data_IF_458181869123
#
_entry.id   IF_458181869123
#
_cell.length_a   1.000
_cell.length_b   1.000
_cell.length_c   1.000
_cell.angle_alpha   90.00
_cell.angle_beta   90.00
_cell.angle_gamma   90.00
#
_symmetry.space_group_name_H-M   'P 1'
#
loop_
_entity.id
_entity.type
_entity.pdbx_description
1 polymer ?
#
# COMPACT_ATOMS: atom_id res chain seq x y z
N UNK A 1 11.66 2.68 -6.94
CA UNK A 1 13.66 2.53 -6.69
C UNK A 1 14.17 2.11 -5.56
N UNK A 2 14.83 1.05 -5.32
CA UNK A 2 15.28 0.00 -4.11
C UNK A 2 16.32 0.28 -4.18
N UNK A 3 17.08 0.76 -2.87
CA UNK A 3 18.14 1.04 -2.43
C UNK A 3 18.76 0.05 -1.25
N UNK A 4 19.84 -0.95 -1.27
CA UNK A 4 20.29 -2.11 -0.13
C UNK A 4 21.44 -1.36 0.64
N UNK A 5 21.04 -0.98 1.76
CA UNK A 5 22.51 -0.52 2.73
C UNK A 5 22.61 -1.58 3.93
N UNK A 6 23.84 -1.24 4.12
CA UNK A 6 24.34 -1.82 5.70
C UNK A 6 23.85 -1.31 7.47
N UNK A 7 23.58 -1.79 8.26
CA UNK A 7 23.73 -1.44 9.34
C UNK A 7 24.16 0.18 9.41
N UNK A 8 25.71 -0.48 9.26
CA UNK A 8 27.16 0.88 9.26
C UNK A 8 27.03 1.64 8.30
N UNK A 9 26.69 2.06 6.66
CA UNK A 9 25.88 3.20 6.41
C UNK A 9 24.99 3.74 6.66
N UNK A 10 23.48 3.13 7.40
CA UNK A 10 22.75 3.61 8.43
C UNK A 10 23.14 4.68 8.98
N UNK A 11 23.80 3.91 10.28
CA UNK A 11 24.46 4.71 11.12
C UNK A 11 25.51 5.91 10.86
N UNK A 12 26.22 5.75 9.77
CA UNK A 12 26.56 6.81 9.03
C UNK A 12 26.15 8.01 8.61
N UNK A 13 24.88 8.19 8.10
CA UNK A 13 24.59 9.02 7.55
C UNK A 13 22.97 9.12 7.33
N UNK A 14 22.40 8.91 8.92
CA UNK A 14 20.36 8.62 8.73
C UNK A 14 19.66 9.76 7.83
N UNK A 15 20.34 11.10 7.90
CA UNK A 15 19.65 11.86 7.28
C UNK A 15 19.71 11.66 5.73
N UNK A 16 20.59 11.38 4.84
CA UNK A 16 21.17 10.88 3.72
C UNK A 16 20.15 10.30 3.33
N UNK A 17 19.65 9.11 4.11
CA UNK A 17 18.77 8.08 3.84
C UNK A 17 17.52 8.56 3.92
N UNK A 18 17.29 9.11 5.08
CA UNK A 18 15.67 9.89 4.92
C UNK A 18 15.46 10.77 3.84
N UNK A 19 16.60 11.41 3.25
CA UNK A 19 15.85 12.17 2.26
C UNK A 19 16.08 11.47 0.72
N UNK A 20 16.12 10.31 0.65
CA UNK A 20 16.13 9.49 -0.04
C UNK A 20 14.91 8.56 -0.20
N UNK A 21 14.43 8.22 1.14
CA UNK A 21 12.93 7.80 1.44
C UNK A 21 11.76 9.26 0.78
N UNK A 22 11.80 10.06 1.14
CA UNK A 22 11.09 11.50 0.62
C UNK A 22 11.21 11.65 -0.66
N UNK A 23 12.36 11.26 -1.46
CA UNK A 23 12.13 11.73 -2.85
C UNK A 23 11.80 9.46 -3.39
N UNK A 24 11.28 9.41 -2.59
CA UNK A 24 10.43 7.93 -3.01
C UNK A 24 11.28 6.70 -3.42
N UNK A 25 12.56 6.48 -2.44
CA UNK A 25 13.47 5.25 -2.43
C UNK A 25 12.91 4.63 -1.32
N UNK A 26 12.43 2.95 -1.29
CA UNK A 26 12.37 2.75 -0.54
C UNK A 26 14.20 1.65 -0.11
N UNK A 27 14.51 2.16 1.60
CA UNK A 27 15.12 1.18 1.44
C UNK A 27 15.78 0.30 2.04
N UNK A 28 16.01 -0.88 1.76
CA UNK A 28 16.49 -2.39 3.19
C UNK A 28 17.88 -2.25 3.28
N UNK A 29 17.90 -2.29 4.87
CA UNK A 29 18.60 -2.57 5.49
C UNK A 29 19.13 -3.81 6.06
N UNK A 30 20.32 -4.09 5.69
CA UNK A 30 20.78 -5.24 6.01
C UNK A 30 21.90 -5.66 6.13
N UNK A 31 22.41 -6.90 7.31
CA UNK A 31 23.51 -7.49 7.81
C UNK A 31 24.97 -7.13 7.06
N UNK A 32 26.09 -7.48 7.47
CA UNK A 32 26.97 -7.75 7.05
C UNK A 32 26.68 -8.95 5.52
N UNK A 33 26.10 -10.07 6.41
CA UNK A 33 26.23 -11.33 5.54
C UNK A 33 24.96 -11.24 4.31
N UNK A 34 24.46 -10.06 4.03
CA UNK A 34 23.71 -9.55 3.26
C UNK A 34 22.20 -9.62 3.27
N UNK A 35 21.30 -10.43 4.83
CA UNK A 35 20.77 -10.52 5.12
C UNK A 35 19.69 -9.24 5.87
N UNK A 36 18.55 -9.19 5.33
CA UNK A 36 17.54 -8.07 5.72
C UNK A 36 17.25 -7.89 6.77
N UNK A 37 17.53 -6.90 7.74
CA UNK A 37 17.09 -6.79 8.88
C UNK A 37 15.96 -4.99 9.14
N UNK A 38 15.54 -4.91 8.25
CA UNK A 38 14.41 -3.88 7.89
C UNK A 38 14.44 -2.92 6.87
N UNK A 39 13.26 -2.57 6.35
CA UNK A 39 13.00 -1.66 5.21
C UNK A 39 12.54 -0.42 5.94
N UNK A 40 12.78 0.93 5.33
CA UNK A 40 12.42 2.14 5.70
C UNK A 40 11.83 2.57 4.20
N UNK A 41 10.72 3.36 4.03
CA UNK A 41 10.15 3.68 3.10
C UNK A 41 8.84 5.17 3.70
N UNK A 42 8.77 5.80 2.67
CA UNK A 42 7.56 6.55 3.27
C UNK A 42 6.45 6.18 3.67
N UNK A 43 5.53 6.60 5.08
CA UNK A 43 4.17 6.28 5.29
C UNK A 43 3.44 6.07 4.07
N UNK A 44 3.23 4.73 3.97
CA UNK A 44 2.07 4.78 2.78
C UNK A 44 1.12 5.40 3.34
N UNK A 45 0.54 6.72 2.36
CA UNK A 45 -0.58 7.17 3.37
C UNK A 45 -2.02 5.76 3.75
N UNK A 46 -2.04 6.16 5.48
CA UNK A 46 -3.70 5.26 5.64
C UNK A 46 -4.60 5.27 4.67
N UNK A 47 -4.32 3.98 4.04
CA UNK A 47 -5.89 4.07 2.56
C UNK A 47 -6.84 4.84 3.76
N UNK A 48 -7.77 5.27 2.81
CA UNK A 48 -8.41 6.25 3.56
C UNK A 48 -9.96 4.69 4.54
N UNK A 49 -10.23 5.04 5.04
CA UNK A 49 -11.17 4.08 5.78
C UNK A 49 -12.22 3.96 5.12
N UNK A 50 -12.73 2.41 5.21
CA UNK A 50 -14.36 2.26 4.54
C UNK A 50 -14.75 3.26 5.46
N UNK A 51 -15.20 3.49 6.33
CA UNK A 51 -15.91 5.08 6.53
C UNK A 51 -15.74 6.31 6.08
N UNK A 52 -14.51 6.53 5.93
CA UNK A 52 -14.37 7.70 4.96
C UNK A 52 -14.59 7.87 3.71
N UNK A 53 -14.76 6.98 2.97
CA UNK A 53 -15.34 6.21 1.60
C UNK A 53 -16.73 6.21 1.61
N UNK A 54 -17.39 5.77 2.74
CA UNK A 54 -18.90 5.79 2.79
C UNK A 54 -19.71 7.11 2.92
N UNK A 55 -18.68 8.06 4.40
CA UNK A 55 -19.11 9.34 3.95
C UNK A 55 -18.99 10.43 2.79
N UNK A 56 -18.06 10.21 1.95
CA UNK A 56 -17.79 10.56 0.82
C UNK A 56 -18.88 9.79 -0.14
N UNK A 57 -19.25 9.16 -0.53
CA UNK A 57 -20.73 8.52 -1.31
C UNK A 57 -21.77 9.46 -0.85
N UNK A 58 -21.50 9.46 0.58
CA UNK A 58 -23.19 10.15 1.11
C UNK A 58 -23.19 11.63 0.76
N UNK A 59 -21.66 12.35 0.61
CA UNK A 59 -21.93 13.43 0.10
C UNK A 59 -21.95 13.85 -1.00
N UNK A 60 -21.33 12.74 -2.00
CA UNK A 60 -21.65 13.02 -3.52
C UNK A 60 -23.58 12.55 -4.00
N UNK A 61 -23.96 11.86 -2.97
CA UNK A 61 -25.13 11.34 -3.08
C UNK A 61 -26.43 12.70 -3.16
N UNK A 62 -25.57 13.18 -1.68
CA UNK A 62 -26.56 14.93 -1.07
C UNK A 62 -26.41 16.23 -2.19
N UNK A 63 -24.97 15.93 -3.22
CA UNK A 63 -24.68 16.98 -3.93
C UNK A 63 -25.35 16.86 -5.46
N UNK A 64 -25.64 15.24 -5.61
CA UNK A 64 -26.17 14.57 -7.30
C UNK A 64 -27.71 14.69 -6.99
N UNK A 65 -28.28 14.51 -6.01
CA UNK A 65 -29.62 14.46 -5.35
C UNK A 65 -30.26 12.93 -6.05
N UNK A 66 -29.19 12.06 -6.69
CA UNK A 66 -29.77 10.35 -7.02
C UNK A 66 -28.26 9.47 -5.96
N UNK A 67 -28.80 8.46 -5.36
CA UNK A 67 -28.03 7.34 -5.16
C UNK A 67 -26.55 7.15 -6.12
N UNK A 68 -25.76 6.93 -5.78
CA UNK A 68 -24.47 6.42 -6.51
C UNK A 68 -24.86 4.86 -7.14
N UNK A 69 -25.57 4.70 -8.09
CA UNK A 69 -25.97 3.20 -8.33
C UNK A 69 -24.63 2.44 -9.54
N UNK A 70 -23.81 1.25 -8.74
CA UNK A 70 -23.16 0.87 -9.68
C UNK A 70 -23.58 0.81 -11.14
N UNK A 71 -22.33 0.67 -12.42
CA UNK A 71 -22.59 0.42 -13.37
C UNK A 71 -23.72 -1.26 -14.10
N UNK A 72 -23.94 -1.33 -14.79
CA UNK A 72 -25.00 -2.34 -15.51
C UNK A 72 -23.99 -3.31 -15.18
N UNK A 73 -22.70 -3.48 -15.49
CA UNK A 73 -21.94 -4.64 -15.84
C UNK A 73 -20.77 -4.99 -14.63
N UNK A 74 -20.66 -4.28 -13.44
CA UNK A 74 -20.27 -4.52 -12.23
C UNK A 74 -20.25 -5.39 -11.62
N UNK A 75 -21.70 -6.26 -11.46
CA UNK A 75 -22.00 -7.99 -10.87
C UNK A 75 -21.75 -8.95 -11.70
N UNK A 76 -21.76 -8.83 -13.18
CA UNK A 76 -20.42 -9.57 -14.16
C UNK A 76 -18.92 -9.47 -14.09
N UNK A 77 -18.06 -8.25 -13.47
CA UNK A 77 -16.72 -7.82 -13.42
C UNK A 77 -16.35 -8.58 -12.32
N UNK A 78 -17.47 -8.23 -11.03
CA UNK A 78 -17.17 -8.90 -9.37
C UNK A 78 -16.83 -10.59 -9.69
N UNK A 79 -18.05 -11.11 -10.45
CA UNK A 79 -17.84 -12.71 -11.04
C UNK A 79 -16.55 -13.12 -11.34
N UNK A 80 -16.15 -12.75 -12.79
CA UNK A 80 -15.72 -12.91 -13.51
C UNK A 80 -13.67 -12.57 -12.52
N UNK A 81 -13.95 -11.73 -11.56
CA UNK A 81 -12.34 -11.53 -10.83
C UNK A 81 -12.86 -12.94 -9.89
N UNK A 82 -13.91 -13.42 -9.15
CA UNK A 82 -13.88 -14.15 -8.52
C UNK A 82 -13.43 -15.54 -8.89
N UNK A 83 -14.42 -15.86 -10.53
CA UNK A 83 -13.43 -17.07 -10.42
C UNK A 83 -12.15 -17.06 -11.68
N UNK A 84 -11.84 -15.85 -11.83
CA UNK A 84 -10.25 -15.99 -12.01
C UNK A 84 -9.72 -16.55 -11.09
N UNK A 85 -10.05 -15.77 -9.97
CA UNK A 85 -9.04 -15.86 -8.42
C UNK A 85 -9.32 -16.20 -7.41
N UNK A 86 -10.26 -17.83 -7.68
CA UNK A 86 -10.92 -18.73 -6.82
C UNK A 86 -9.28 -19.39 -5.58
N UNK A 87 -8.22 -19.24 -5.78
CA UNK A 87 -7.19 -19.36 -5.00
C UNK A 87 -7.58 -19.47 -3.76
N UNK A 88 -7.18 -20.47 -2.39
CA UNK A 88 -6.85 -19.53 -1.33
C UNK A 88 -6.21 -18.32 -0.99
N UNK A 89 -6.57 -17.43 -0.05
CA UNK A 89 -6.11 -16.31 0.11
C UNK A 89 -4.92 -16.84 0.89
N UNK A 90 -3.25 -16.65 0.25
CA UNK A 90 -2.34 -16.47 1.14
C UNK A 90 -2.24 -15.69 2.02
N UNK A 91 -2.43 -15.99 3.18
CA UNK A 91 -1.80 -14.76 4.14
C UNK A 91 -0.25 -14.72 4.51
N UNK A 92 0.42 -13.87 4.19
CA UNK A 92 2.06 -13.92 3.74
C UNK A 92 2.13 -12.78 5.16
N UNK A 93 1.15 -13.13 6.43
CA UNK A 93 1.31 -12.97 7.77
C UNK A 93 1.23 -14.03 8.32
N UNK A 94 0.78 -14.78 8.33
CA UNK A 94 0.77 -16.20 8.93
C UNK A 94 1.59 -17.34 8.87
N UNK A 95 3.51 -16.61 8.43
CA UNK A 95 4.62 -16.90 8.43
C UNK A 95 5.73 -16.69 8.91
#
# INVERSE_FOLDING_TARGET
MTLRITEAELVRDVRAVLDKIEHGTEVIIEREDRRPVAVMKQPQPAGRKLSECIELAKAYEATLGYAPVPDADFAKDVQEGIDAHREPIRNVWDE
#
